data_IF_759461081897
#
_entry.id   IF_759461081897
#
_cell.length_a   1.000
_cell.length_b   1.000
_cell.length_c   1.000
_cell.angle_alpha   90.00
_cell.angle_beta   90.00
_cell.angle_gamma   90.00
#
_symmetry.space_group_name_H-M   'P 1'
#
loop_
_entity.id
_entity.type
_entity.pdbx_description
1 polymer ?
#
# COMPACT_ATOMS: atom_id res chain seq x y z
N UNK A 1 21.70 -5.58 33.89
CA UNK A 1 21.75 -4.54 32.85
C UNK A 1 21.67 -4.37 31.78
N UNK A 2 19.63 -3.99 31.59
CA UNK A 2 19.86 -3.78 29.77
C UNK A 2 20.05 -2.59 29.20
N UNK A 3 20.87 -2.81 28.43
CA UNK A 3 21.91 -1.66 27.78
C UNK A 3 20.95 -1.24 27.19
N UNK A 4 20.77 0.21 27.51
CA UNK A 4 19.66 1.10 26.84
C UNK A 4 20.26 1.82 25.54
N UNK A 5 19.92 1.33 24.17
CA UNK A 5 20.02 2.25 23.17
C UNK A 5 19.83 3.24 22.99
N UNK A 6 20.82 4.04 22.76
CA UNK A 6 20.05 6.00 22.94
C UNK A 6 19.61 5.81 21.47
N UNK A 7 18.37 7.38 22.40
CA UNK A 7 17.25 6.95 20.66
C UNK A 7 17.86 7.64 19.93
N UNK A 8 18.69 8.23 19.41
CA UNK A 8 19.80 8.34 18.37
C UNK A 8 20.34 7.27 17.19
N UNK A 9 20.91 6.20 17.99
CA UNK A 9 20.97 5.07 17.52
C UNK A 9 19.51 4.06 16.88
N UNK A 10 18.91 4.49 17.67
CA UNK A 10 17.61 3.99 17.16
C UNK A 10 16.98 4.38 16.02
N UNK A 11 16.93 5.83 15.67
CA UNK A 11 16.55 6.28 14.68
C UNK A 11 17.30 5.69 13.44
N UNK A 12 18.38 5.95 13.58
CA UNK A 12 19.54 5.35 12.43
C UNK A 12 19.05 3.84 12.23
N UNK A 13 18.88 3.12 12.76
CA UNK A 13 18.65 1.88 12.35
C UNK A 13 17.14 1.25 12.48
N UNK A 14 16.37 2.23 12.42
CA UNK A 14 14.88 2.13 11.96
C UNK A 14 15.12 2.35 10.43
N UNK A 15 15.47 4.30 10.37
CA UNK A 15 15.54 4.41 8.96
C UNK A 15 16.53 3.45 7.81
N UNK A 16 17.34 2.75 8.39
CA UNK A 16 17.96 1.84 7.99
C UNK A 16 17.34 0.50 7.91
N UNK A 17 16.25 -0.34 8.23
CA UNK A 17 15.54 -1.29 7.71
C UNK A 17 14.71 -0.61 7.39
N UNK A 18 13.49 0.13 7.29
CA UNK A 18 12.69 1.07 6.59
C UNK A 18 13.76 1.18 5.12
N UNK A 19 14.51 1.52 4.92
CA UNK A 19 14.94 1.67 3.44
C UNK A 19 15.72 0.56 2.97
N UNK A 20 16.02 -0.46 3.85
CA UNK A 20 16.45 -2.07 3.61
C UNK A 20 15.13 -2.70 2.80
N UNK A 21 14.02 -2.60 4.09
CA UNK A 21 12.81 -2.70 3.67
C UNK A 21 12.11 -2.56 2.28
N UNK A 22 12.37 -1.18 1.77
CA UNK A 22 11.80 -0.27 0.95
C UNK A 22 13.01 -0.66 -0.45
N UNK A 23 14.10 -1.10 -0.57
CA UNK A 23 14.60 -2.15 -1.49
C UNK A 23 14.10 -3.31 -1.59
N UNK A 24 13.74 -4.16 -1.05
CA UNK A 24 13.87 -5.40 -0.70
C UNK A 24 12.14 -5.81 -1.74
N UNK A 25 11.52 -4.82 -0.92
CA UNK A 25 10.17 -4.49 -1.41
C UNK A 25 9.44 -3.94 -3.41
N UNK A 26 10.85 -2.93 -3.10
CA UNK A 26 10.56 -2.59 -4.89
C UNK A 26 11.15 -3.63 -5.45
N UNK A 27 12.24 -4.29 -5.81
CA UNK A 27 13.00 -5.21 -6.10
C UNK A 27 11.80 -6.69 -6.39
N UNK A 28 11.30 -7.07 -5.26
CA UNK A 28 10.58 -8.04 -5.43
C UNK A 28 8.82 -7.67 -6.32
N UNK A 29 8.32 -6.57 -6.01
CA UNK A 29 7.43 -6.10 -6.82
C UNK A 29 7.80 -6.03 -8.40
N UNK A 30 9.09 -5.28 -8.79
CA UNK A 30 9.87 -5.55 -9.83
C UNK A 30 10.07 -6.40 -11.07
N UNK A 31 10.31 -7.44 -10.41
CA UNK A 31 10.92 -8.86 -10.79
C UNK A 31 9.30 -10.00 -10.54
N UNK A 32 8.40 -9.14 -10.19
CA UNK A 32 6.99 -10.18 -9.99
C UNK A 32 6.58 -10.41 -11.02
N UNK A 33 6.41 -11.95 -10.95
CA UNK A 33 5.79 -13.01 -11.87
C UNK A 33 4.43 -13.74 -11.01
N UNK A 34 3.56 -13.59 -11.71
CA UNK A 34 2.27 -14.14 -11.51
C UNK A 34 2.58 -15.85 -11.40
N UNK A 35 2.08 -16.78 -10.00
CA UNK A 35 2.48 -18.11 -10.05
C UNK A 35 1.43 -18.62 -11.08
N UNK A 36 2.06 -19.95 -11.88
CA UNK A 36 1.35 -20.55 -12.57
C UNK A 36 -0.79 -21.37 -11.97
N UNK A 37 -1.49 -21.17 -12.47
CA UNK A 37 -2.65 -22.27 -11.52
C UNK A 37 -2.22 -23.13 -10.90
N UNK A 38 -2.76 -22.74 -9.68
CA UNK A 38 -2.48 -24.24 -8.37
C UNK A 38 -1.04 -23.45 -8.27
N UNK A 39 0.28 -23.73 -8.19
CA UNK A 39 0.93 -23.50 -8.06
C UNK A 39 1.40 -22.66 -6.68
N UNK A 40 2.40 -22.88 -5.77
CA UNK A 40 2.22 -22.56 -4.80
C UNK A 40 3.19 -20.88 -5.05
N UNK A 41 2.37 -19.75 -4.16
CA UNK A 41 2.88 -18.70 -4.23
C UNK A 41 3.96 -17.96 -4.31
N UNK A 42 5.33 -18.89 -3.68
CA UNK A 42 6.43 -18.77 -3.64
C UNK A 42 7.36 -19.13 -4.65
N UNK A 43 6.56 -20.11 -5.56
CA UNK A 43 7.74 -20.56 -6.66
C UNK A 43 7.95 -20.26 -7.87
N UNK A 44 7.41 -19.00 -7.78
CA UNK A 44 7.68 -17.91 -8.86
C UNK A 44 8.91 -17.32 -9.42
N UNK A 45 9.65 -17.44 -10.05
CA UNK A 45 10.60 -16.97 -10.19
C UNK A 45 10.65 -15.03 -9.64
N UNK A 46 11.76 -15.27 -8.61
CA UNK A 46 12.09 -13.62 -8.19
C UNK A 46 13.40 -12.85 -7.78
N UNK A 47 13.97 -12.35 -7.60
CA UNK A 47 15.22 -11.57 -7.83
C UNK A 47 15.89 -11.31 -6.59
N UNK A 48 14.59 -11.57 -5.34
CA UNK A 48 15.05 -11.66 -4.04
C UNK A 48 14.24 -13.14 -3.52
N UNK A 49 14.35 -13.93 -4.46
CA UNK A 49 13.87 -15.92 -3.87
C UNK A 49 12.59 -15.51 -3.67
N UNK A 50 12.46 -16.67 -2.87
CA UNK A 50 10.99 -17.63 -2.57
C UNK A 50 10.25 -16.21 -1.45
N UNK A 51 11.36 -15.98 -0.47
CA UNK A 51 10.46 -14.89 0.25
C UNK A 51 10.20 -13.65 -0.53
N UNK A 52 10.74 -13.49 -1.61
CA UNK A 52 10.47 -11.96 -2.54
C UNK A 52 9.25 -12.03 -3.23
N UNK A 53 8.93 -13.67 -3.42
CA UNK A 53 7.55 -13.85 -4.51
C UNK A 53 6.45 -13.73 -3.31
N UNK A 54 6.74 -14.14 -2.23
CA UNK A 54 5.39 -14.60 -1.32
C UNK A 54 5.09 -13.24 -0.70
N UNK A 55 6.26 -12.21 -0.95
CA UNK A 55 5.82 -10.86 -0.21
C UNK A 55 5.07 -9.95 -1.47
N UNK A 56 5.68 -10.32 -2.71
CA UNK A 56 5.68 -9.38 -3.89
C UNK A 56 3.83 -9.92 -4.19
N UNK A 57 3.67 -11.41 -4.10
CA UNK A 57 2.24 -12.13 -4.40
C UNK A 57 1.22 -11.20 -3.34
N UNK A 58 1.37 -11.74 -1.39
CA UNK A 58 1.14 -11.15 -0.92
C UNK A 58 0.42 -9.25 -1.00
N UNK A 59 1.04 -8.57 -1.70
CA UNK A 59 1.03 -7.34 -1.67
C UNK A 59 0.29 -7.08 -3.32
N UNK A 60 0.55 -7.73 -4.34
CA UNK A 60 -0.29 -7.52 -5.40
C UNK A 60 -1.81 -8.47 -5.11
N UNK A 61 -2.00 -9.47 -4.15
CA UNK A 61 -2.98 -9.79 -3.87
C UNK A 61 -4.06 -9.14 -2.94
N UNK A 62 -3.35 -8.46 -2.63
CA UNK A 62 -4.18 -7.67 -1.24
C UNK A 62 -4.53 -6.03 -2.18
N UNK A 63 -3.50 -5.48 -2.50
CA UNK A 63 -3.43 -4.17 -3.21
C UNK A 63 -4.16 -3.62 -4.93
N UNK A 64 -3.72 -4.91 -5.59
CA UNK A 64 -3.29 -5.05 -7.01
C UNK A 64 -2.06 -4.29 -7.20
N UNK A 65 -1.43 -4.79 -8.29
CA UNK A 65 -0.32 -4.52 -8.82
C UNK A 65 0.64 -3.10 -8.67
N UNK A 66 -0.18 -1.92 -9.31
CA UNK A 66 0.05 -0.90 -9.39
C UNK A 66 0.01 -0.34 -7.96
N UNK A 67 -0.95 -0.29 -6.76
CA UNK A 67 -0.84 -0.06 -5.50
C UNK A 67 -0.15 -0.42 -4.81
N UNK A 68 0.38 -1.84 -4.87
CA UNK A 68 1.43 -2.50 -4.33
C UNK A 68 2.79 -1.29 -4.37
N UNK A 69 2.91 -0.63 -5.26
CA UNK A 69 4.64 -0.07 -5.39
C UNK A 69 4.22 1.38 -4.52
N UNK A 70 2.99 1.32 -3.85
CA UNK A 70 2.59 2.69 -2.64
C UNK A 70 3.63 1.77 -1.80
N UNK A 71 3.75 0.17 -1.09
CA UNK A 71 4.54 0.19 0.27
C UNK A 71 5.77 0.56 0.45
N UNK A 72 6.76 0.37 -0.90
CA UNK A 72 8.57 0.75 -1.10
C UNK A 72 8.59 1.81 -1.11
N UNK A 73 7.27 3.19 -1.68
CA UNK A 73 7.24 4.40 -1.33
C UNK A 73 7.08 4.85 -0.12
N UNK A 74 6.29 4.72 0.50
CA UNK A 74 6.09 4.52 1.93
C UNK A 74 6.92 4.64 2.74
N UNK A 75 7.78 3.05 2.69
CA UNK A 75 8.95 2.75 3.44
C UNK A 75 10.19 3.88 3.09
N UNK A 76 9.99 4.30 2.06
CA UNK A 76 11.46 5.18 1.34
C UNK A 76 11.24 6.76 2.32
N UNK A 77 9.84 6.97 2.13
CA UNK A 77 9.51 8.21 2.92
C UNK A 77 9.59 8.14 4.04
N UNK A 78 9.38 7.22 4.80
CA UNK A 78 9.66 7.39 6.36
C UNK A 78 10.60 7.09 6.75
N UNK A 79 11.96 6.01 5.75
CA UNK A 79 12.91 6.18 5.96
C UNK A 79 14.15 7.29 6.32
N UNK A 80 13.38 8.71 5.03
CA UNK A 80 14.11 9.63 4.89
C UNK A 80 13.47 10.40 6.01
N UNK A 81 12.14 10.18 6.78
CA UNK A 81 11.73 11.40 7.44
C UNK A 81 12.34 11.24 9.21
N UNK A 82 12.85 9.35 9.53
CA UNK A 82 13.72 9.16 10.57
C UNK A 82 14.81 9.48 10.15
N UNK A 83 15.07 9.72 9.47
CA UNK A 83 17.04 10.59 8.79
C UNK A 83 17.01 11.71 9.33
N UNK A 84 15.99 12.42 8.79
CA UNK A 84 15.64 14.14 9.02
C UNK A 84 15.37 14.63 10.14
N UNK A 85 15.22 13.60 11.47
CA UNK A 85 14.05 14.09 12.72
C UNK A 85 13.38 14.50 12.61
N UNK A 86 12.26 14.59 11.77
CA UNK A 86 10.94 15.32 11.22
C UNK A 86 9.72 14.34 12.28
N UNK A 87 8.90 15.47 12.31
CA UNK A 87 8.20 15.07 12.69
C UNK A 87 7.00 13.43 12.60
N UNK A 88 6.66 12.56 13.49
CA UNK A 88 5.90 11.96 13.08
C UNK A 88 4.48 11.72 12.44
N UNK A 89 4.23 12.62 13.48
CA UNK A 89 2.46 12.72 13.25
C UNK A 89 2.25 13.54 12.04
N UNK A 90 2.74 14.37 11.45
CA UNK A 90 2.49 15.07 10.18
C UNK A 90 2.33 13.59 8.91
N UNK A 91 3.61 13.18 9.37
CA UNK A 91 3.86 12.12 7.92
C UNK A 91 2.89 10.77 8.68
N UNK A 92 2.82 10.65 9.16
CA UNK A 92 1.72 9.67 9.65
C UNK A 92 0.05 9.70 9.24
N UNK A 93 -0.04 11.03 9.88
CA UNK A 93 -1.53 11.69 9.02
C UNK A 93 -1.51 11.56 7.21
N UNK A 94 -0.30 12.00 6.59
CA UNK A 94 -0.18 12.17 5.31
C UNK A 94 -0.29 10.64 4.91
N UNK A 95 0.43 9.51 5.34
CA UNK A 95 0.51 8.06 5.16
C UNK A 95 -1.24 7.13 5.03
N UNK A 96 -1.89 7.54 6.25
CA UNK A 96 -3.56 7.34 6.73
C UNK A 96 -3.67 8.21 5.27
N UNK A 97 -3.79 9.14 5.40
CA UNK A 97 -4.96 9.67 4.39
C UNK A 97 -4.58 9.51 2.72
N UNK A 98 -3.19 9.12 2.73
CA UNK A 98 -2.61 8.42 1.30
C UNK A 98 -3.05 6.78 1.11
N UNK A 99 -2.81 6.40 2.27
CA UNK A 99 -3.59 4.72 2.07
C UNK A 99 -4.71 4.64 2.18
N UNK A 100 -6.08 5.95 2.82
CA UNK A 100 -6.89 5.44 2.48
C UNK A 100 -7.38 6.30 1.07
N UNK A 101 -7.05 6.83 0.33
CA UNK A 101 -7.34 7.56 -1.02
C UNK A 101 -6.73 5.78 -1.72
N UNK A 102 -5.66 5.70 -1.59
CA UNK A 102 -5.27 4.17 -2.31
C UNK A 102 -6.51 3.03 -2.32
N UNK A 103 -6.98 2.54 -1.29
CA UNK A 103 -8.21 2.15 -0.54
C UNK A 103 -8.98 2.34 -1.63
N UNK A 104 -9.72 3.80 -1.56
CA UNK A 104 -10.63 4.25 -2.01
C UNK A 104 -10.66 3.93 -3.38
N UNK A 105 -9.85 4.53 -4.25
CA UNK A 105 -9.30 3.94 -5.85
C UNK A 105 -9.41 2.70 -5.66
N UNK A 106 -8.87 1.76 -5.38
CA UNK A 106 -8.90 0.41 -5.45
C UNK A 106 -10.55 -0.12 -5.44
N UNK A 107 -11.38 0.18 -4.71
CA UNK A 107 -12.80 0.00 -4.08
C UNK A 107 -13.26 0.35 -5.89
N UNK A 108 -13.18 1.91 -6.14
CA UNK A 108 -13.91 1.92 -7.29
C UNK A 108 -13.56 1.50 -8.75
N UNK A 109 -11.94 1.29 -8.65
CA UNK A 109 -11.40 0.30 -10.03
C UNK A 109 -12.80 -1.12 -9.74
N UNK A 110 -12.78 -1.52 -8.30
CA UNK A 110 -13.24 -2.91 -8.45
C UNK A 110 -14.60 -3.02 -8.79
N UNK A 111 -15.42 -1.99 -8.54
CA UNK A 111 -16.81 -1.51 -8.66
C UNK A 111 -16.97 -0.96 -10.10
N UNK A 112 -16.20 -0.66 -11.21
CA UNK A 112 -15.67 -0.84 -12.58
C UNK A 112 -15.56 -1.87 -12.97
N UNK A 113 -15.50 -3.34 -12.28
CA UNK A 113 -15.03 -4.49 -12.43
C UNK A 113 -13.68 -4.91 -13.78
N UNK A 114 -12.71 -3.72 -13.45
CA UNK A 114 -11.55 -3.66 -13.65
C UNK A 114 -10.37 -4.80 -13.00
N UNK A 115 -9.73 -5.71 -13.91
CA UNK A 115 -8.64 -6.59 -13.71
C UNK A 115 -8.30 -6.69 -11.97
N UNK A 116 -8.67 -7.63 -11.21
CA UNK A 116 -8.28 -7.78 -10.04
C UNK A 116 -6.67 -7.76 -9.30
N UNK A 117 -6.33 -8.53 -10.81
CA UNK A 117 -4.88 -8.34 -10.27
C UNK A 117 -3.93 -7.37 -10.66
N UNK A 118 -4.07 -6.57 -11.26
CA UNK A 118 -3.61 -5.38 -11.58
C UNK A 118 -4.01 -4.41 -10.58
N UNK A 119 -5.55 -4.08 -10.19
CA UNK A 119 -5.84 -2.70 -10.66
C UNK A 119 -6.58 -2.54 -9.16
N UNK A 120 -7.48 -3.55 -8.39
CA UNK A 120 -8.63 -3.47 -7.70
C UNK A 120 -7.86 -3.95 -6.01
N UNK A 121 -7.12 -5.20 -6.49
CA UNK A 121 -6.71 -6.31 -5.22
C UNK A 121 -7.71 -6.72 -4.94
N UNK A 122 -7.58 -8.15 -3.95
CA UNK A 122 -8.63 -7.97 -2.88
C UNK A 122 -9.22 -7.29 -2.12
N UNK A 123 -8.49 -6.41 -1.53
CA UNK A 123 -9.51 -5.65 -0.96
C UNK A 123 -10.78 -4.58 -1.17
N UNK A 124 -10.17 -3.90 -2.74
CA UNK A 124 -10.81 -3.26 -3.71
C UNK A 124 -11.97 -4.02 -4.25
N UNK A 125 -11.91 -5.29 -4.27
CA UNK A 125 -13.01 -6.28 -4.99
C UNK A 125 -13.79 -6.71 -3.85
N UNK A 126 -13.62 -6.85 -2.41
CA UNK A 126 -14.37 -7.58 -1.25
C UNK A 126 -14.96 -5.77 -0.90
N UNK A 127 -14.43 -5.12 -0.95
CA UNK A 127 -15.43 -3.97 -0.62
C UNK A 127 -16.38 -3.25 -1.25
N UNK A 128 -15.77 -3.20 -2.85
CA UNK A 128 -16.50 -3.16 -3.86
C UNK A 128 -18.10 -3.86 -3.73
N UNK A 129 -17.64 -5.40 -3.49
CA UNK A 129 -18.66 -6.55 -3.37
C UNK A 129 -20.04 -5.99 -2.02
N UNK A 130 -19.45 -5.91 -1.26
CA UNK A 130 -19.93 -5.12 0.27
C UNK A 130 -20.32 -3.54 -0.34
N UNK A 131 -20.35 -2.60 -1.06
CA UNK A 131 -20.95 -2.02 -1.19
C UNK A 131 -22.00 -2.21 -2.33
N UNK A 132 -21.88 -2.63 -3.04
CA UNK A 132 -22.80 -3.72 -3.98
C UNK A 132 -23.74 -4.27 -3.85
N UNK A 133 -23.86 -5.27 -2.39
CA UNK A 133 -24.71 -5.89 -2.03
C UNK A 133 -25.55 -5.01 -0.87
N UNK A 134 -24.99 -3.80 -0.31
CA UNK A 134 -25.72 -2.86 0.60
C UNK A 134 -26.39 -1.96 -0.01
N UNK A 135 -25.81 -1.28 -0.89
CA UNK A 135 -27.16 -0.05 -1.97
C UNK A 135 -26.82 -0.18 -2.82
N UNK A 136 -26.67 -1.27 -3.86
CA UNK A 136 -26.74 -1.84 -5.37
C UNK A 136 -26.14 -1.13 -6.29
N UNK A 137 -26.74 -1.33 -7.53
CA UNK A 137 -25.33 -0.77 -8.47
C UNK A 137 -25.11 0.95 -8.67
N UNK A 138 -26.10 1.39 -8.47
CA UNK A 138 -26.34 3.11 -8.32
C UNK A 138 -25.57 3.42 -6.95
N UNK A 139 -26.32 3.28 -6.25
CA UNK A 139 -26.23 3.63 -4.81
C UNK A 139 -24.17 3.27 -4.58
N UNK A 140 -23.94 2.11 -4.68
CA UNK A 140 -22.79 1.78 -4.54
C UNK A 140 -21.78 2.95 -5.17
N UNK A 141 -21.94 3.40 -6.45
CA UNK A 141 -21.10 4.10 -7.34
C UNK A 141 -21.24 5.92 -6.49
N UNK A 142 -22.32 6.08 -5.82
CA UNK A 142 -22.83 7.27 -5.47
C UNK A 142 -21.96 7.48 -4.12
N UNK A 143 -21.80 6.59 -3.31
CA UNK A 143 -21.33 6.13 -2.05
C UNK A 143 -20.09 6.50 -1.90
N UNK A 144 -19.93 5.51 -3.14
CA UNK A 144 -18.10 5.32 -2.77
C UNK A 144 -17.52 6.23 -3.64
N UNK A 145 -17.92 7.45 -4.38
CA UNK A 145 -17.47 8.34 -5.68
C UNK A 145 -17.80 9.46 -3.89
N UNK A 146 -18.79 9.79 -3.50
CA UNK A 146 -18.80 10.97 -2.50
C UNK A 146 -17.83 10.63 -1.35
N UNK A 147 -17.35 9.70 -1.16
CA UNK A 147 -16.33 8.75 0.13
C UNK A 147 -15.12 9.44 -0.88
N UNK A 148 -14.49 9.47 -1.53
CA UNK A 148 -13.36 9.82 -2.38
C UNK A 148 -13.44 10.81 -2.62
N UNK A 149 -14.30 11.78 -3.04
CA UNK A 149 -13.82 12.94 -2.95
C UNK A 149 -13.74 14.22 -1.90
N UNK A 150 -14.81 13.56 -0.70
CA UNK A 150 -14.48 13.78 0.43
C UNK A 150 -13.29 14.05 1.00
N UNK A 151 -12.60 12.82 0.83
CA UNK A 151 -11.01 12.20 1.19
C UNK A 151 -10.59 13.02 0.50
N UNK A 152 -10.37 13.24 -1.35
CA UNK A 152 -9.66 13.95 -1.34
C UNK A 152 -9.59 15.27 -1.52
N UNK A 153 -10.62 16.10 -1.17
CA UNK A 153 -10.79 17.29 -0.25
C UNK A 153 -9.92 17.58 0.92
N UNK A 154 -10.32 16.86 2.20
CA UNK A 154 -9.59 16.44 3.02
C UNK A 154 -7.61 16.54 2.95
N UNK A 155 -7.66 15.51 1.81
CA UNK A 155 -5.76 16.00 1.63
C UNK A 155 -5.45 16.57 0.96
N UNK A 156 -6.26 17.73 0.15
CA UNK A 156 -5.86 18.78 -0.62
C UNK A 156 -5.60 20.21 0.11
N UNK A 157 -6.60 20.12 1.41
CA UNK A 157 -6.88 20.93 2.86
C UNK A 157 -5.48 20.27 3.88
N UNK A 158 -5.52 19.60 3.96
CA UNK A 158 -3.82 18.94 4.81
C UNK A 158 -2.59 19.04 4.09
N UNK A 159 -2.31 19.68 3.16
CA UNK A 159 -0.84 19.95 2.75
C UNK A 159 -0.32 18.97 1.93
N UNK A 160 -1.48 18.28 1.17
CA UNK A 160 -0.48 17.95 -0.36
C UNK A 160 -1.44 19.14 -1.44
N UNK A 161 0.23 20.54 -1.00
CA UNK A 161 0.29 21.27 -2.11
C UNK A 161 0.77 20.71 -3.22
N UNK A 162 -0.02 20.55 -4.50
CA UNK A 162 0.49 20.42 -5.59
C UNK A 162 1.31 21.02 -6.44
#
# INVERSE_FOLDING_TARGET
MSARISNDRRRHVLALLLAAFGVLTAVSLATYQAPLPFASPWSAPNACGPVGALLAYSLVWTFGYAAAFGVPLLAFGWSWNRARRGEVRGLLVRSAIGGLLAFEICTLLGLGALDRWRWSGGWGVAFALALHSALGAIGSWIVGGTLFFATALVASELGFHW
#
